data_IF_125699872623
#
_entry.id   IF_125699872623
#
_cell.length_a   1.000
_cell.length_b   1.000
_cell.length_c   1.000
_cell.angle_alpha   90.00
_cell.angle_beta   90.00
_cell.angle_gamma   90.00
#
_symmetry.space_group_name_H-M   'P 1'
#
loop_
_entity.id
_entity.type
_entity.pdbx_description
1 polymer ?
#
# COMPACT_ATOMS: atom_id res chain seq x y z
N UNK A 1 47.53 -11.29 -39.58
CA UNK A 1 46.38 -11.16 -39.72
C UNK A 1 45.57 -11.37 -38.55
N UNK A 2 45.30 -9.67 -37.75
CA UNK A 2 44.93 -9.87 -36.34
C UNK A 2 42.91 -10.18 -36.86
N UNK A 3 42.17 -11.36 -36.79
CA UNK A 3 41.35 -11.75 -36.71
C UNK A 3 39.83 -10.53 -36.56
N UNK A 4 39.44 -9.65 -36.96
CA UNK A 4 38.42 -8.74 -35.89
C UNK A 4 37.49 -9.66 -35.94
N UNK A 5 37.24 -9.80 -34.69
CA UNK A 5 35.64 -11.05 -34.41
C UNK A 5 34.60 -9.19 -34.26
N UNK A 6 33.66 -9.93 -35.62
CA UNK A 6 32.49 -8.96 -34.98
C UNK A 6 31.84 -8.71 -34.24
N UNK A 7 31.47 -7.41 -33.60
CA UNK A 7 30.75 -6.70 -32.42
C UNK A 7 29.34 -7.42 -32.33
N UNK A 8 28.85 -8.40 -31.46
CA UNK A 8 27.15 -8.23 -31.30
C UNK A 8 26.98 -7.54 -30.28
N UNK A 9 25.29 -7.03 -30.17
CA UNK A 9 24.87 -6.06 -28.57
C UNK A 9 24.82 -7.00 -28.05
N UNK A 10 24.96 -7.09 -26.59
CA UNK A 10 24.82 -7.47 -24.95
C UNK A 10 23.21 -8.34 -25.38
N UNK A 11 22.94 -8.99 -24.57
CA UNK A 11 21.09 -9.80 -23.97
C UNK A 11 20.73 -9.45 -22.63
N UNK A 12 20.11 -7.93 -22.62
CA UNK A 12 19.76 -7.71 -21.34
C UNK A 12 18.68 -8.52 -20.71
N UNK A 13 19.11 -8.78 -19.25
CA UNK A 13 17.92 -9.67 -18.77
C UNK A 13 17.78 -8.92 -17.01
N UNK A 14 16.14 -8.99 -17.11
CA UNK A 14 16.03 -8.34 -15.53
C UNK A 14 15.13 -9.39 -14.60
N UNK A 15 15.65 -9.62 -13.44
CA UNK A 15 15.45 -10.56 -12.68
C UNK A 15 15.08 -9.38 -11.39
N UNK A 16 13.71 -9.72 -10.67
CA UNK A 16 13.32 -9.29 -10.03
C UNK A 16 12.84 -9.63 -8.33
N UNK A 17 12.23 -9.52 -7.47
CA UNK A 17 11.93 -9.97 -6.41
C UNK A 17 10.83 -10.13 -6.34
N UNK A 18 9.67 -9.25 -6.47
CA UNK A 18 8.20 -9.46 -6.95
C UNK A 18 7.76 -8.01 -8.00
N UNK A 19 6.95 -8.56 -8.37
CA UNK A 19 6.22 -7.57 -9.65
C UNK A 19 5.02 -7.37 -9.22
N UNK A 20 4.24 -7.47 -8.12
CA UNK A 20 3.48 -6.80 -7.78
C UNK A 20 3.38 -6.68 -5.89
N UNK A 21 2.44 -5.46 -5.61
CA UNK A 21 2.02 -5.46 -4.05
C UNK A 21 1.51 -4.02 -3.61
N UNK A 22 1.44 -3.85 -2.57
CA UNK A 22 0.25 -3.08 -2.18
C UNK A 22 1.71 -1.66 -1.26
N UNK A 23 1.33 -0.30 -2.05
CA UNK A 23 2.28 1.07 -1.51
C UNK A 23 2.36 1.01 -0.35
N UNK A 24 3.22 1.08 -0.05
CA UNK A 24 4.86 1.75 -0.41
C UNK A 24 5.31 -0.08 -1.00
N UNK A 25 5.49 -0.55 -1.95
CA UNK A 25 6.28 -1.45 -2.10
C UNK A 25 7.26 -1.10 -2.73
N UNK A 26 8.15 -2.25 -2.15
CA UNK A 26 10.06 -2.26 -2.22
C UNK A 26 10.40 -3.49 -3.53
N UNK A 27 10.72 -2.85 -4.73
CA UNK A 27 11.16 -4.26 -5.53
C UNK A 27 12.73 -4.15 -5.40
N UNK A 28 13.51 -4.99 -5.68
CA UNK A 28 14.74 -5.51 -5.72
C UNK A 28 15.40 -6.09 -7.63
N UNK A 29 15.63 -5.08 -8.33
CA UNK A 29 15.99 -5.38 -10.07
C UNK A 29 17.10 -5.70 -9.89
N UNK A 30 17.70 -6.90 -10.75
CA UNK A 30 19.33 -7.36 -10.74
C UNK A 30 19.61 -7.93 -12.49
N UNK A 31 20.21 -7.28 -12.86
CA UNK A 31 20.92 -7.49 -14.43
C UNK A 31 21.95 -8.57 -14.18
N UNK A 32 22.32 -9.64 -12.89
CA UNK A 32 23.32 -10.45 -13.02
C UNK A 32 23.30 -11.26 -14.39
N UNK A 33 22.10 -11.94 -14.92
CA UNK A 33 21.81 -13.06 -15.91
C UNK A 33 22.17 -12.37 -17.67
N UNK A 34 22.29 -11.11 -17.67
CA UNK A 34 22.55 -10.44 -19.13
C UNK A 34 24.39 -10.89 -18.74
N UNK A 35 24.23 -10.90 -20.14
CA UNK A 35 25.50 -11.31 -20.94
C UNK A 35 25.92 -10.92 -22.04
N UNK A 36 27.39 -10.70 -22.77
CA UNK A 36 27.85 -10.75 -23.91
C UNK A 36 28.54 -11.66 -24.35
N UNK A 37 27.96 -12.14 -25.86
CA UNK A 37 28.68 -13.29 -26.87
C UNK A 37 29.85 -13.25 -27.24
N UNK A 38 30.00 -11.74 -27.18
CA UNK A 38 31.78 -11.60 -27.75
C UNK A 38 32.69 -11.21 -26.08
N UNK A 39 31.91 -11.48 -24.93
CA UNK A 39 32.64 -11.45 -23.54
C UNK A 39 33.49 -10.26 -23.39
N UNK A 40 32.66 -8.92 -23.78
CA UNK A 40 33.91 -7.96 -23.12
C UNK A 40 32.86 -7.70 -22.25
N UNK A 41 33.10 -5.90 -21.56
CA UNK A 41 32.64 -5.52 -20.60
C UNK A 41 31.29 -4.41 -21.03
N UNK A 42 30.33 -4.87 -20.11
CA UNK A 42 28.97 -3.60 -20.61
C UNK A 42 28.92 -2.65 -19.15
N UNK A 43 27.95 -1.84 -19.48
CA UNK A 43 27.53 -0.68 -18.34
C UNK A 43 26.04 -1.29 -18.49
N UNK A 44 25.35 -1.26 -17.05
CA UNK A 44 24.03 -1.29 -16.71
C UNK A 44 23.40 0.32 -16.41
N UNK A 45 22.46 0.70 -17.06
CA UNK A 45 21.33 1.77 -16.52
C UNK A 45 20.06 1.18 -16.40
N UNK A 46 19.27 1.21 -15.61
CA UNK A 46 18.26 1.04 -15.32
C UNK A 46 17.56 2.50 -15.47
N UNK A 47 16.51 2.72 -16.10
CA UNK A 47 15.22 3.64 -16.34
C UNK A 47 13.70 3.46 -15.62
N UNK A 48 13.74 4.40 -14.61
CA UNK A 48 13.10 4.11 -13.45
C UNK A 48 11.89 5.43 -13.88
N UNK A 49 10.15 5.21 -13.36
CA UNK A 49 9.45 6.01 -13.47
C UNK A 49 9.82 7.59 -13.33
N UNK A 50 8.62 8.57 -13.34
CA UNK A 50 9.37 9.86 -13.53
C UNK A 50 10.84 10.58 -13.94
N UNK A 51 11.30 9.70 -15.22
CA UNK A 51 12.57 10.14 -15.88
C UNK A 51 14.52 10.06 -14.35
N UNK A 52 13.57 9.14 -13.50
CA UNK A 52 14.93 9.01 -12.52
C UNK A 52 15.73 7.64 -13.06
N UNK A 53 16.63 8.08 -13.30
CA UNK A 53 18.35 6.38 -13.32
C UNK A 53 18.49 5.90 -11.92
N UNK A 54 19.01 4.87 -12.34
CA UNK A 54 20.12 4.47 -11.91
C UNK A 54 21.09 3.43 -12.35
N UNK A 55 22.30 2.89 -11.92
CA UNK A 55 23.37 2.54 -12.58
C UNK A 55 23.47 1.54 -11.72
N UNK A 56 24.26 0.03 -12.48
CA UNK A 56 25.14 -0.72 -11.42
C UNK A 56 24.23 -1.90 -11.95
N UNK A 57 25.01 -2.96 -11.61
CA UNK A 57 24.42 -4.36 -11.71
C UNK A 57 22.70 -4.92 -10.71
N UNK A 58 22.55 -4.48 -9.72
CA UNK A 58 21.23 -4.72 -8.50
C UNK A 58 21.20 -2.95 -8.26
N UNK A 59 19.93 -3.23 -7.96
CA UNK A 59 19.08 -1.83 -7.44
C UNK A 59 17.79 -2.33 -6.87
N UNK A 60 17.62 -1.06 -5.83
CA UNK A 60 16.77 -1.14 -5.09
C UNK A 60 15.70 0.15 -5.37
N UNK A 61 14.41 -0.31 -5.49
CA UNK A 61 13.57 1.26 -5.55
C UNK A 61 11.86 0.58 -4.64
N UNK A 62 12.09 1.87 -4.58
CA UNK A 62 10.43 2.18 -3.34
C UNK A 62 9.21 2.94 -4.18
N UNK A 63 8.39 2.58 -4.50
CA UNK A 63 7.28 2.85 -5.17
C UNK A 63 6.32 3.24 -4.11
N UNK A 64 6.17 4.45 -4.15
CA UNK A 64 5.02 5.36 -2.69
C UNK A 64 3.44 5.08 -3.40
N UNK A 65 3.37 5.35 -4.39
CA UNK A 65 2.47 5.59 -4.78
C UNK A 65 1.46 4.57 -5.91
N UNK A 66 0.33 3.82 -5.75
CA UNK A 66 -0.45 3.25 -6.48
C UNK A 66 -0.24 3.70 -7.95
N UNK A 67 -0.17 1.92 -8.78
CA UNK A 67 -0.07 2.64 -10.14
C UNK A 67 0.87 1.31 -10.67
N UNK A 68 0.12 1.09 -12.09
CA UNK A 68 1.61 0.48 -13.14
C UNK A 68 2.75 0.91 -13.51
N UNK A 69 3.77 0.59 -13.52
CA UNK A 69 4.65 1.16 -13.64
C UNK A 69 5.93 0.31 -14.25
N UNK A 70 6.45 0.80 -15.94
CA UNK A 70 7.20 0.00 -16.28
C UNK A 70 8.83 0.65 -15.84
N UNK A 71 9.60 -0.58 -16.33
CA UNK A 71 11.15 -0.41 -15.53
C UNK A 71 11.74 -0.94 -16.69
N UNK A 72 13.04 -0.10 -17.18
CA UNK A 72 13.87 -0.21 -18.90
C UNK A 72 15.47 -0.93 -17.93
N UNK A 73 15.89 -1.85 -18.01
CA UNK A 73 17.27 -1.76 -18.27
C UNK A 73 17.91 -1.88 -19.50
N UNK A 74 18.86 -0.65 -19.51
CA UNK A 74 19.44 -0.63 -20.95
C UNK A 74 20.86 -0.98 -20.43
N UNK A 75 21.86 -1.77 -21.54
CA UNK A 75 22.74 -2.12 -21.48
C UNK A 75 23.65 -2.00 -22.54
N UNK A 76 24.86 -1.52 -22.45
CA UNK A 76 25.95 -0.87 -23.61
C UNK A 76 27.11 -1.73 -22.96
N UNK A 77 27.88 -2.50 -24.43
CA UNK A 77 29.02 -2.81 -24.03
C UNK A 77 29.74 -1.55 -24.68
N UNK A 78 31.02 -1.97 -24.94
CA UNK A 78 32.26 -1.27 -24.74
C UNK A 78 32.61 -0.58 -26.33
N UNK A 79 31.85 -1.32 -27.29
CA UNK A 79 31.99 -0.72 -28.77
C UNK A 79 30.85 -0.08 -29.60
N UNK A 80 29.91 0.07 -28.26
CA UNK A 80 29.18 0.96 -28.01
C UNK A 80 27.66 0.88 -28.50
N UNK A 81 27.44 -0.87 -28.86
CA UNK A 81 26.44 -1.61 -29.00
C UNK A 81 25.35 -1.70 -27.91
N UNK A 82 24.05 -1.60 -27.82
CA UNK A 82 22.84 -1.93 -26.83
C UNK A 82 21.87 -2.32 -26.83
N UNK A 83 21.37 -3.43 -25.64
CA UNK A 83 20.00 -4.27 -25.91
C UNK A 83 19.68 -3.24 -24.75
N UNK A 84 18.09 -3.51 -25.10
CA UNK A 84 16.94 -3.37 -23.57
C UNK A 84 15.99 -4.18 -23.20
N UNK A 85 15.72 -4.27 -21.93
CA UNK A 85 14.63 -5.12 -21.34
C UNK A 85 13.89 -4.61 -20.30
N UNK A 86 12.33 -4.59 -20.44
CA UNK A 86 11.45 -4.11 -19.54
C UNK A 86 10.45 -4.83 -18.56
N UNK A 87 10.08 -4.36 -17.93
CA UNK A 87 9.07 -4.87 -17.07
C UNK A 87 8.71 -3.88 -16.33
N UNK A 88 7.23 -4.65 -16.30
CA UNK A 88 5.92 -3.61 -15.32
C UNK A 88 6.09 -4.39 -14.09
N UNK A 89 6.10 -3.19 -13.23
CA UNK A 89 5.69 -3.34 -11.93
C UNK A 89 4.23 -2.70 -11.62
N UNK A 90 3.47 -3.93 -10.97
CA UNK A 90 2.12 -2.79 -10.29
C UNK A 90 1.82 -3.04 -8.56
N UNK A 91 1.69 -1.58 -8.71
CA UNK A 91 1.68 -1.39 -7.19
C UNK A 91 0.16 -1.07 -6.99
N UNK A 92 -0.04 -1.72 -6.16
CA UNK A 92 -2.19 -1.50 -5.52
C UNK A 92 -2.07 -0.86 -3.87
N UNK A 93 -3.45 0.28 -4.32
CA UNK A 93 -3.64 0.64 -3.05
C UNK A 93 -3.71 -0.02 -1.62
N UNK A 94 -2.89 -0.24 -0.41
CA UNK A 94 -3.03 -0.61 1.01
C UNK A 94 -4.11 -0.46 0.98
N UNK A 95 -5.15 -1.76 0.67
CA UNK A 95 -5.96 -2.07 1.64
C UNK A 95 -6.19 -2.33 2.42
N UNK A 96 -5.88 -1.25 3.75
CA UNK A 96 -5.91 -0.97 4.62
C UNK A 96 -7.24 -0.12 5.34
N UNK A 97 -8.06 0.48 4.16
CA UNK A 97 -9.32 1.34 4.43
C UNK A 97 -10.56 0.22 4.04
N UNK A 98 -11.05 -0.63 5.28
CA UNK A 98 -12.72 -1.34 4.86
C UNK A 98 -13.18 0.43 4.89
N UNK A 99 -13.22 1.18 3.60
CA UNK A 99 -14.71 2.19 3.42
C UNK A 99 -15.60 1.02 3.64
N UNK A 100 -16.08 1.58 4.65
CA UNK A 100 -17.68 1.30 5.43
C UNK A 100 -18.22 1.70 4.48
N UNK A 101 -18.64 1.46 3.10
CA UNK A 101 -19.52 1.81 2.45
C UNK A 101 -20.83 1.30 2.52
N UNK A 102 -20.51 -0.01 3.70
CA UNK A 102 -21.98 -0.53 3.72
C UNK A 102 -21.94 -0.50 5.37
N UNK A 103 -22.39 0.44 6.17
CA UNK A 103 -22.79 0.52 7.31
C UNK A 103 -23.98 -0.32 8.00
N UNK A 104 -24.56 -1.61 6.95
CA UNK A 104 -25.24 -2.58 7.04
C UNK A 104 -24.87 -3.28 8.20
N UNK A 105 -25.67 -3.16 9.20
CA UNK A 105 -25.51 -3.42 10.45
C UNK A 105 -25.48 -2.34 11.76
N UNK A 106 -24.80 -1.29 11.53
CA UNK A 106 -24.61 -0.26 12.07
C UNK A 106 -26.13 0.69 12.11
N UNK A 107 -26.66 0.86 13.41
CA UNK A 107 -27.87 1.91 13.53
C UNK A 107 -27.42 2.19 15.12
N UNK A 108 -27.99 3.71 14.95
CA UNK A 108 -27.96 4.45 16.45
C UNK A 108 -29.66 4.88 16.57
N UNK A 109 -30.13 4.57 17.80
CA UNK A 109 -31.62 4.72 17.73
C UNK A 109 -32.21 4.82 19.35
N UNK A 110 -33.25 6.01 19.56
CA UNK A 110 -33.51 6.45 18.99
C UNK A 110 -32.77 8.37 18.99
N UNK A 111 -32.94 8.78 17.51
CA UNK A 111 -31.97 9.89 17.46
C UNK A 111 -33.06 10.82 16.74
N UNK A 112 -33.53 11.85 17.67
CA UNK A 112 -33.06 12.35 19.06
C UNK A 112 -33.23 11.14 20.56
N UNK A 113 -32.56 10.97 21.13
CA UNK A 113 -32.80 10.17 22.55
C UNK A 113 -32.94 11.14 23.48
N UNK A 114 -33.44 10.27 24.84
CA UNK A 114 -33.98 11.31 25.70
C UNK A 114 -33.36 10.59 26.94
N UNK A 115 -33.71 9.15 27.41
CA UNK A 115 -33.12 8.56 28.48
C UNK A 115 -31.91 7.29 28.24
N UNK A 116 -32.22 6.94 26.93
CA UNK A 116 -31.63 5.94 26.65
C UNK A 116 -31.31 6.29 24.70
N UNK A 117 -29.82 5.46 24.40
CA UNK A 117 -29.53 5.14 22.96
C UNK A 117 -28.90 3.68 22.98
N UNK A 118 -30.02 3.15 21.69
CA UNK A 118 -29.61 1.50 21.16
C UNK A 118 -28.40 2.03 20.01
N UNK A 119 -27.34 0.93 20.63
CA UNK A 119 -26.48 1.06 19.30
C UNK A 119 -26.52 -0.52 18.70
N UNK A 120 -26.61 -0.46 17.40
CA UNK A 120 -26.76 -1.96 16.78
C UNK A 120 -25.29 -2.09 15.73
N UNK A 121 -24.43 -2.79 15.63
CA UNK A 121 -23.44 -3.07 14.92
C UNK A 121 -23.15 -4.73 14.55
N UNK A 122 -22.82 -5.03 13.03
CA UNK A 122 -22.64 -5.91 13.26
C UNK A 122 -21.57 -6.47 14.17
N UNK A 123 -21.51 -7.57 14.80
CA UNK A 123 -20.19 -8.31 15.99
C UNK A 123 -19.79 -9.40 15.77
N UNK A 124 -18.97 -10.03 16.32
CA UNK A 124 -19.02 -11.79 17.10
C UNK A 124 -18.98 -11.50 18.47
N UNK A 125 -19.49 -12.39 18.84
CA UNK A 125 -19.81 -12.19 20.31
C UNK A 125 -18.65 -12.12 21.48
N UNK A 126 -17.71 -12.42 20.83
CA UNK A 126 -16.08 -12.27 21.42
C UNK A 126 -15.27 -10.99 21.07
N UNK A 127 -16.32 -9.98 20.42
CA UNK A 127 -15.03 -9.15 20.14
C UNK A 127 -15.78 -7.85 21.21
N UNK A 128 -14.53 -7.06 21.79
CA UNK A 128 -14.86 -6.01 22.42
C UNK A 128 -14.33 -4.72 21.90
N UNK A 129 -15.23 -3.61 21.92
CA UNK A 129 -15.22 -2.57 21.43
C UNK A 129 -15.45 -1.79 22.74
N UNK A 130 -14.96 -0.21 21.92
CA UNK A 130 -15.21 1.09 23.07
C UNK A 130 -15.86 1.86 22.41
N UNK A 131 -17.18 2.33 22.98
CA UNK A 131 -17.61 3.75 22.58
C UNK A 131 -17.36 4.52 23.51
N UNK A 132 -16.74 5.75 22.92
CA UNK A 132 -16.59 6.96 22.99
C UNK A 132 -17.55 8.03 22.61
N UNK A 133 -17.87 8.75 23.72
CA UNK A 133 -18.91 10.09 23.44
C UNK A 133 -18.10 11.48 23.65
N UNK A 134 -18.38 12.04 22.42
CA UNK A 134 -17.78 13.07 21.95
C UNK A 134 -18.75 14.69 22.37
N UNK A 135 -18.39 15.67 23.02
CA UNK A 135 -19.14 16.87 22.77
C UNK A 135 -18.50 17.53 21.46
N UNK A 136 -19.45 18.70 20.77
CA UNK A 136 -19.20 19.28 19.92
C UNK A 136 -18.11 19.89 19.40
N UNK A 137 -17.40 20.25 20.64
CA UNK A 137 -16.41 20.94 21.45
C UNK A 137 -14.81 19.86 20.83
N UNK A 138 -14.97 18.67 20.70
CA UNK A 138 -14.32 17.34 21.24
C UNK A 138 -13.81 17.23 22.27
N UNK A 139 -14.48 17.24 23.41
CA UNK A 139 -14.42 17.24 24.61
C UNK A 139 -14.57 15.42 24.84
N UNK A 140 -13.84 14.71 25.41
CA UNK A 140 -14.71 13.45 25.82
C UNK A 140 -15.55 13.57 26.83
N UNK A 141 -16.49 12.95 26.67
CA UNK A 141 -17.79 12.80 27.97
C UNK A 141 -17.85 11.55 28.55
N UNK A 142 -18.08 10.02 27.54
CA UNK A 142 -17.74 9.17 28.25
C UNK A 142 -17.00 8.07 27.20
N UNK A 143 -16.36 7.09 28.09
CA UNK A 143 -15.70 5.92 27.36
C UNK A 143 -16.18 4.59 27.93
N UNK A 144 -16.51 3.84 27.12
CA UNK A 144 -17.18 2.24 27.42
C UNK A 144 -16.86 1.38 26.79
N UNK A 145 -16.63 0.52 27.47
CA UNK A 145 -16.06 -0.72 26.79
C UNK A 145 -17.11 -1.52 27.24
N UNK A 146 -17.79 -2.49 25.40
CA UNK A 146 -19.02 -3.12 25.02
C UNK A 146 -18.61 -4.31 24.55
N UNK A 147 -19.56 -5.68 24.26
CA UNK A 147 -19.00 -6.71 24.19
C UNK A 147 -20.77 -6.79 23.36
N UNK A 148 -20.93 -7.39 22.42
CA UNK A 148 -22.40 -7.95 21.88
C UNK A 148 -22.77 -6.61 21.16
N UNK A 149 -23.98 -7.01 20.50
CA UNK A 149 -24.95 -6.06 19.59
C UNK A 149 -26.33 -6.64 19.93
N UNK A 150 -27.02 -5.98 19.85
CA UNK A 150 -27.05 -4.50 20.46
C UNK A 150 -26.66 -4.08 21.74
N UNK A 151 -26.11 -2.80 21.81
CA UNK A 151 -25.68 -2.00 23.16
C UNK A 151 -26.90 -1.21 23.55
N UNK A 152 -26.96 -1.09 24.88
CA UNK A 152 -28.32 -0.28 25.30
C UNK A 152 -27.45 0.84 26.27
N UNK A 153 -27.44 2.15 26.07
CA UNK A 153 -26.24 2.89 26.33
C UNK A 153 -27.13 4.14 26.92
N UNK A 154 -27.08 4.08 28.77
CA UNK A 154 -27.81 5.13 29.37
C UNK A 154 -27.24 6.62 29.04
N UNK A 155 -28.09 7.69 28.84
CA UNK A 155 -27.91 8.99 29.08
C UNK A 155 -27.66 10.09 30.03
N UNK A 156 -27.84 8.51 31.15
CA UNK A 156 -27.46 9.97 32.23
C UNK A 156 -26.40 10.56 32.83
N UNK A 157 -27.01 11.83 33.65
CA UNK A 157 -25.25 12.56 33.49
C UNK A 157 -24.55 13.43 32.03
N UNK A 158 -25.26 12.65 30.75
CA UNK A 158 -24.87 13.60 29.98
C UNK A 158 -25.91 14.90 29.40
N UNK A 159 -25.37 15.88 29.51
CA UNK A 159 -26.62 17.29 29.10
C UNK A 159 -27.24 17.04 27.94
N UNK A 160 -28.27 17.72 27.90
CA UNK A 160 -29.09 17.76 26.49
C UNK A 160 -28.13 18.25 25.43
N UNK A 161 -27.94 17.55 24.47
CA UNK A 161 -26.71 18.42 23.08
C UNK A 161 -26.69 17.91 21.83
N UNK A 162 -26.25 17.96 21.13
CA UNK A 162 -25.44 17.26 20.24
C UNK A 162 -23.91 16.29 20.44
N UNK A 163 -24.09 15.16 19.99
CA UNK A 163 -23.13 14.37 20.45
C UNK A 163 -22.63 14.08 19.00
N UNK A 164 -20.99 13.45 19.14
CA UNK A 164 -20.01 12.37 18.55
C UNK A 164 -20.17 11.23 19.13
N UNK A 165 -20.45 9.90 18.75
CA UNK A 165 -20.25 9.11 18.91
C UNK A 165 -19.06 8.16 18.39
N UNK A 166 -17.89 7.49 18.57
CA UNK A 166 -17.20 6.74 17.86
C UNK A 166 -17.00 5.24 18.40
N UNK A 167 -17.05 4.50 17.67
CA UNK A 167 -17.02 2.98 18.16
C UNK A 167 -15.53 2.86 17.74
N UNK A 168 -14.72 1.86 18.92
CA UNK A 168 -13.34 1.84 18.11
C UNK A 168 -12.87 -0.05 18.68
N UNK A 169 -11.98 -0.72 18.13
CA UNK A 169 -11.62 -2.08 18.32
C UNK A 169 -10.14 -1.58 19.34
N UNK A 170 -10.37 -2.72 20.44
CA UNK A 170 -8.83 -3.21 21.38
C UNK A 170 -8.14 -3.24 20.53
N UNK A 171 -6.93 -2.23 19.68
CA UNK A 171 -5.78 -2.99 19.19
C UNK A 171 -5.09 -4.00 20.00
#
# INVERSE_FOLDING_TARGET
>A
MSKIEDNKAPVAIINTSDLSGTAPFLVSFDASSTHDDNGDGFSCLWQLPADSVKTGEKIIYKFRNPGTFSINLIVTDIGGLSDTASVDVVVEVPSGFNTINDLSGFGIYPNPAKNLVTIEYQSNSTDEFTIEIFGLTGQLIKSIPIKGSPVHLSLEGISEGIYYINMKTKK
#
